data_IF_630475506432
#
_entry.id   IF_630475506432
#
_cell.length_a   1.000
_cell.length_b   1.000
_cell.length_c   1.000
_cell.angle_alpha   90.00
_cell.angle_beta   90.00
_cell.angle_gamma   90.00
#
_symmetry.space_group_name_H-M   'P 1'
#
loop_
_entity.id
_entity.type
_entity.pdbx_description
1 polymer ?
#
# COMPACT_ATOMS: atom_id res chain seq x y z
N UNK A 1 31.23 13.51 -13.06
CA UNK A 1 32.00 12.40 -12.67
C UNK A 1 30.89 11.22 -11.79
N UNK A 2 30.78 10.28 -12.36
CA UNK A 2 29.48 9.14 -12.36
C UNK A 2 30.46 8.28 -11.48
N UNK A 3 29.93 8.19 -10.12
CA UNK A 3 30.31 7.28 -9.04
C UNK A 3 29.20 6.20 -8.87
N UNK A 4 29.33 5.08 -9.54
CA UNK A 4 28.42 4.33 -9.77
C UNK A 4 27.64 4.19 -8.54
N UNK A 5 26.55 3.94 -7.83
CA UNK A 5 25.61 2.77 -7.06
C UNK A 5 25.79 1.38 -7.08
N UNK A 6 26.99 1.13 -6.82
CA UNK A 6 27.50 -0.48 -6.59
C UNK A 6 26.14 -1.11 -5.72
N UNK A 7 25.98 -2.55 -5.64
CA UNK A 7 25.64 -3.22 -5.17
C UNK A 7 25.73 -3.15 -3.48
N UNK A 8 26.72 -2.47 -3.19
CA UNK A 8 26.84 -1.46 -1.72
C UNK A 8 26.12 -0.78 -1.30
N UNK A 9 25.73 -0.22 -2.08
CA UNK A 9 24.90 0.82 -1.76
C UNK A 9 23.53 0.80 -0.75
N UNK A 10 22.53 -0.32 -1.50
CA UNK A 10 21.20 -0.74 -0.70
C UNK A 10 21.39 -1.24 0.94
N UNK A 11 22.32 -2.11 1.00
CA UNK A 11 23.08 -2.76 2.43
C UNK A 11 23.85 -2.06 3.51
N UNK A 12 24.24 -0.89 2.41
CA UNK A 12 25.09 0.33 3.48
C UNK A 12 24.05 1.84 4.13
N UNK A 13 22.99 1.78 2.96
CA UNK A 13 21.64 3.02 3.12
C UNK A 13 21.20 1.76 4.64
N UNK A 14 20.95 0.60 4.75
CA UNK A 14 20.16 -0.48 5.85
C UNK A 14 21.06 -0.35 6.53
N UNK A 15 22.23 -0.60 7.18
CA UNK A 15 22.90 -0.85 8.24
C UNK A 15 23.67 0.58 9.07
N UNK A 16 23.85 1.54 8.05
CA UNK A 16 23.92 3.20 8.58
C UNK A 16 23.14 3.97 8.64
N UNK A 17 21.93 3.78 8.36
CA UNK A 17 21.15 4.99 8.51
C UNK A 17 19.88 4.17 9.35
N UNK A 18 20.47 4.28 10.75
CA UNK A 18 18.87 3.93 11.75
C UNK A 18 17.75 4.23 10.93
N UNK A 19 17.50 5.70 11.25
CA UNK A 19 16.04 6.41 10.90
C UNK A 19 15.04 5.42 9.32
N UNK A 20 16.41 5.37 8.48
CA UNK A 20 15.63 4.40 7.37
C UNK A 20 15.28 3.40 7.36
N UNK A 21 16.00 2.48 8.15
CA UNK A 21 16.13 1.27 8.46
C UNK A 21 14.79 0.88 9.28
N UNK A 22 13.95 1.82 10.46
CA UNK A 22 13.18 1.33 11.01
C UNK A 22 11.75 1.75 10.10
N UNK A 23 11.62 3.13 9.53
CA UNK A 23 10.96 3.31 8.37
C UNK A 23 10.85 2.10 7.42
N UNK A 24 11.99 1.00 7.01
CA UNK A 24 11.83 0.86 5.82
C UNK A 24 10.88 -0.79 6.65
N UNK A 25 11.63 -0.96 7.93
CA UNK A 25 11.31 -2.28 8.70
C UNK A 25 9.89 -2.16 8.81
N UNK A 26 9.58 -0.98 9.27
CA UNK A 26 7.49 -1.11 9.80
C UNK A 26 6.81 -1.06 8.81
N UNK A 27 7.50 -0.39 7.23
CA UNK A 27 6.64 -0.98 5.70
C UNK A 27 6.85 -2.22 5.77
N UNK A 28 7.74 -2.95 5.69
CA UNK A 28 7.82 -4.17 5.81
C UNK A 28 6.61 -4.92 6.37
N UNK A 29 6.84 -4.71 7.32
CA UNK A 29 5.52 -5.43 8.52
C UNK A 29 4.22 -4.94 8.37
N UNK A 30 3.92 -3.86 7.89
CA UNK A 30 2.97 -3.23 7.62
C UNK A 30 2.24 -4.05 6.72
N UNK A 31 2.77 -3.61 5.37
CA UNK A 31 2.43 -4.24 3.98
C UNK A 31 2.23 -6.56 4.31
N UNK A 32 2.92 -6.61 4.76
CA UNK A 32 2.71 -8.54 5.31
C UNK A 32 1.23 -8.59 5.71
N UNK A 33 0.94 -7.56 6.68
CA UNK A 33 -0.28 -7.85 7.29
C UNK A 33 -1.29 -7.15 6.57
N UNK A 34 -0.95 -6.47 5.71
CA UNK A 34 -2.33 -5.93 4.41
C UNK A 34 -2.49 -7.07 3.54
N UNK A 35 -1.38 -7.88 3.30
CA UNK A 35 -1.81 -8.87 2.05
C UNK A 35 -2.52 -9.98 3.02
N UNK A 36 -2.41 -10.42 4.58
CA UNK A 36 -2.96 -11.19 5.03
C UNK A 36 -4.42 -10.79 5.22
N UNK A 37 -5.01 -9.93 5.40
CA UNK A 37 -6.40 -9.13 5.18
C UNK A 37 -6.96 -9.20 4.26
N UNK A 38 -6.13 -8.96 2.79
CA UNK A 38 -6.76 -8.78 1.72
C UNK A 38 -7.19 -10.34 1.71
N UNK A 39 -6.22 -11.53 1.84
CA UNK A 39 -6.63 -12.99 1.22
C UNK A 39 -7.89 -13.41 2.07
N UNK A 40 -7.59 -13.11 3.72
CA UNK A 40 -8.87 -13.52 4.69
C UNK A 40 -10.18 -12.61 4.59
N UNK A 41 -9.97 -11.70 4.06
CA UNK A 41 -11.10 -10.82 3.71
C UNK A 41 -12.26 -11.12 2.27
N UNK A 42 -11.06 -11.60 1.18
CA UNK A 42 -11.36 -12.30 0.27
C UNK A 42 -12.25 -13.66 0.04
N UNK A 43 -11.30 -14.22 0.92
CA UNK A 43 -11.92 -15.90 1.37
C UNK A 43 -13.39 -15.93 2.92
N UNK A 44 -13.55 -14.96 3.30
CA UNK A 44 -14.29 -14.64 3.87
C UNK A 44 -15.67 -14.29 3.36
N UNK A 45 -15.60 -13.40 2.73
CA UNK A 45 -16.69 -12.74 1.30
C UNK A 45 -16.52 -13.91 0.82
N UNK A 46 -15.93 -14.89 0.03
CA UNK A 46 -16.54 -15.73 -0.88
C UNK A 46 -17.00 -17.26 -0.20
N UNK A 47 -16.75 -17.46 1.28
CA UNK A 47 -17.27 -18.64 2.01
C UNK A 47 -18.64 -17.86 2.66
N UNK A 48 -19.30 -16.77 2.90
CA UNK A 48 -20.38 -16.07 3.63
C UNK A 48 -21.23 -16.12 2.28
N UNK A 49 -20.82 -15.55 1.01
CA UNK A 49 -21.56 -15.25 -0.20
C UNK A 49 -22.07 -15.93 -1.31
N UNK A 50 -20.95 -16.79 -1.64
CA UNK A 50 -20.56 -17.92 -2.82
C UNK A 50 -20.54 -16.74 -3.89
N UNK A 51 -20.48 -15.36 -4.10
CA UNK A 51 -20.77 -14.60 -5.33
C UNK A 51 -19.00 -13.96 -5.46
N UNK A 52 -18.44 -13.73 -6.77
CA UNK A 52 -17.54 -13.40 -7.36
C UNK A 52 -18.07 -11.82 -7.20
N UNK A 53 -19.25 -11.92 -7.49
CA UNK A 53 -19.61 -9.87 -7.40
C UNK A 53 -19.26 -9.35 -6.30
N UNK A 54 -19.27 -10.19 -4.80
CA UNK A 54 -19.04 -9.42 -3.73
C UNK A 54 -17.81 -9.28 -3.61
N UNK A 55 -16.77 -10.43 -3.79
CA UNK A 55 -15.42 -10.24 -3.85
C UNK A 55 -15.02 -8.89 -5.07
N UNK A 56 -15.67 -8.88 -6.04
CA UNK A 56 -15.26 -7.55 -6.99
C UNK A 56 -15.54 -6.37 -5.94
N UNK A 57 -16.80 -6.17 -5.58
CA UNK A 57 -17.13 -4.96 -4.47
C UNK A 57 -16.21 -4.36 -3.74
N UNK A 58 -15.47 -5.99 -2.86
CA UNK A 58 -14.33 -5.85 -2.03
C UNK A 58 -13.19 -4.69 -2.64
N UNK A 59 -12.71 -5.34 -3.87
CA UNK A 59 -11.93 -4.75 -4.48
C UNK A 59 -12.10 -3.38 -5.09
N UNK A 60 -13.03 -3.11 -5.21
CA UNK A 60 -13.77 -1.48 -5.56
C UNK A 60 -13.71 -0.32 -4.09
N UNK A 61 -13.90 -1.28 -3.17
CA UNK A 61 -13.96 -0.49 -2.08
C UNK A 61 -12.77 0.09 -1.35
N UNK A 62 -11.62 -1.06 -1.63
CA UNK A 62 -10.14 -1.11 -1.04
C UNK A 62 -9.21 -0.36 -1.93
N UNK A 63 -10.27 0.92 -3.25
CA UNK A 63 -9.33 0.88 -4.19
C UNK A 63 -10.10 2.82 -4.27
N UNK A 64 -11.73 2.42 -3.87
CA UNK A 64 -12.03 3.98 -4.14
C UNK A 64 -11.87 4.44 -2.65
N UNK A 65 -11.33 4.00 -1.27
CA UNK A 65 -11.27 4.27 -0.14
C UNK A 65 -10.31 5.17 -0.04
N UNK A 66 -9.14 4.48 -0.45
CA UNK A 66 -7.34 5.50 -0.05
C UNK A 66 -7.57 6.47 -1.33
N UNK A 67 -8.65 6.09 -2.19
CA UNK A 67 -8.78 7.50 -3.58
C UNK A 67 -9.21 8.82 -3.12
N UNK A 68 -10.43 8.47 -2.54
CA UNK A 68 -11.23 9.75 -1.43
C UNK A 68 -10.57 10.79 -0.74
N UNK A 69 -9.78 9.55 0.01
CA UNK A 69 -8.85 10.28 1.16
C UNK A 69 -7.55 10.97 0.34
N UNK A 70 -7.15 10.72 -0.68
CA UNK A 70 -5.77 11.20 -0.94
C UNK A 70 -5.47 12.47 -1.05
N UNK A 71 -6.57 13.43 -0.90
CA UNK A 71 -6.60 14.82 -1.19
C UNK A 71 -6.21 15.46 0.34
N UNK A 72 -6.43 15.15 1.32
CA UNK A 72 -6.28 15.51 2.88
C UNK A 72 -5.42 14.85 2.88
N UNK A 73 -4.58 13.53 2.63
CA UNK A 73 -3.19 12.58 3.17
C UNK A 73 -2.15 13.58 2.78
N UNK A 74 -1.76 14.23 1.82
CA UNK A 74 -0.56 15.34 1.55
C UNK A 74 -0.88 16.48 2.65
N UNK A 75 -1.79 17.14 2.88
CA UNK A 75 -2.28 18.24 3.78
C UNK A 75 -1.91 17.77 5.23
N UNK A 76 -2.39 16.39 5.25
CA UNK A 76 -2.00 15.62 6.77
C UNK A 76 -0.51 15.63 6.94
N UNK A 77 0.02 15.24 5.92
CA UNK A 77 1.96 14.89 6.23
C UNK A 77 2.40 16.38 6.13
N UNK A 78 1.69 17.45 5.40
CA UNK A 78 2.38 18.75 5.65
C UNK A 78 2.16 19.34 6.94
N UNK A 79 0.93 19.17 7.47
CA UNK A 79 0.42 19.75 8.60
C UNK A 79 0.89 19.13 10.29
N UNK A 80 1.39 17.90 9.99
CA UNK A 80 1.76 17.46 11.25
C UNK A 80 3.31 16.40 11.36
N UNK A 81 2.91 16.23 12.50
CA UNK A 81 4.18 15.62 12.49
C UNK A 81 4.00 13.97 11.62
N UNK A 82 5.08 13.93 10.65
CA UNK A 82 5.07 12.69 9.49
C UNK A 82 5.35 11.63 10.54
N UNK A 83 5.89 11.56 11.61
CA UNK A 83 6.35 10.17 12.25
C UNK A 83 5.15 10.17 13.37
N UNK A 84 4.78 10.78 13.65
CA UNK A 84 3.22 10.73 14.43
C UNK A 84 2.11 10.37 13.38
N UNK A 85 2.04 10.88 12.53
CA UNK A 85 0.98 10.50 11.51
C UNK A 85 1.33 8.93 10.95
N UNK A 86 2.18 8.77 11.11
CA UNK A 86 2.32 7.35 10.13
C UNK A 86 2.25 5.99 11.75
N UNK A 87 2.40 6.39 12.88
CA UNK A 87 2.46 5.26 13.98
C UNK A 87 0.77 5.28 14.30
N UNK A 88 -0.10 6.71 14.35
CA UNK A 88 -0.98 6.92 14.60
C UNK A 88 -2.21 6.52 13.57
N UNK A 89 -1.69 6.20 12.52
CA UNK A 89 -2.29 5.47 10.95
C UNK A 89 -2.49 3.95 11.51
N UNK A 90 -1.22 3.45 11.91
CA UNK A 90 -0.75 1.86 11.87
C UNK A 90 -1.63 1.10 13.42
N UNK A 91 -1.80 2.51 14.35
CA UNK A 91 -3.08 2.15 15.47
C UNK A 91 -3.88 1.83 15.44
N UNK A 92 -4.43 2.99 14.37
CA UNK A 92 -6.11 2.68 14.15
C UNK A 92 -6.24 1.62 13.17
N UNK A 93 -5.58 1.65 12.09
CA UNK A 93 -5.94 0.56 11.31
C UNK A 93 -5.93 -1.00 11.98
N UNK A 94 -4.84 -1.15 13.05
CA UNK A 94 -4.84 -2.45 13.95
C UNK A 94 -6.08 -2.27 14.78
N UNK A 95 -6.85 -1.70 15.55
CA UNK A 95 -7.92 -1.62 15.80
C UNK A 95 -9.05 -1.97 15.19
N UNK A 96 -9.39 -1.24 13.78
CA UNK A 96 -10.05 -1.77 12.45
C UNK A 96 -10.17 -2.74 12.34
N UNK A 97 -9.14 -3.47 12.12
CA UNK A 97 -8.69 -5.23 11.23
C UNK A 97 -9.12 -5.78 12.73
N UNK A 98 -9.19 -5.48 13.82
CA UNK A 98 -9.84 -6.40 14.78
C UNK A 98 -11.30 -6.19 14.65
N UNK A 99 -11.81 -4.99 14.35
CA UNK A 99 -13.45 -5.70 14.01
C UNK A 99 -13.45 -6.53 13.08
N UNK A 100 -12.83 -7.10 12.25
CA UNK A 100 -13.65 -8.29 11.12
C UNK A 100 -13.53 -9.41 11.57
N UNK A 101 -13.29 -9.46 13.33
CA UNK A 101 -13.35 -10.05 13.69
C UNK A 101 -15.41 -10.45 14.46
N UNK A 102 -15.91 -9.74 14.12
CA UNK A 102 -17.54 -9.70 14.35
C UNK A 102 -17.92 -9.39 13.16
N UNK A 103 -17.30 -10.30 11.95
CA UNK A 103 -18.09 -10.36 10.35
C UNK A 103 -18.50 -12.36 11.12
N UNK A 104 -19.38 -13.03 10.86
CA UNK A 104 -19.98 -14.14 10.94
C UNK A 104 -20.42 -14.66 10.06
N UNK A 105 -21.44 -13.74 9.52
CA UNK A 105 -22.23 -14.04 8.70
C UNK A 105 -22.84 -13.49 7.34
N UNK A 106 -23.61 -13.88 6.51
CA UNK A 106 -23.84 -13.31 4.99
C UNK A 106 -24.24 -11.94 5.59
N UNK A 107 -25.11 -11.88 6.57
CA UNK A 107 -25.44 -10.27 7.13
C UNK A 107 -24.62 -9.38 7.25
N UNK A 108 -23.96 -10.07 7.49
CA UNK A 108 -22.47 -8.80 8.40
C UNK A 108 -21.45 -8.75 7.22
N UNK A 109 -22.03 -9.06 5.71
CA UNK A 109 -20.86 -8.46 4.87
C UNK A 109 -20.69 -6.94 4.95
N UNK A 110 -21.78 -6.19 4.96
CA UNK A 110 -21.18 -4.59 4.93
C UNK A 110 -20.67 -4.08 6.10
N UNK A 111 -20.67 -4.67 7.07
CA UNK A 111 -19.45 -4.61 7.96
C UNK A 111 -18.35 -4.85 7.29
N UNK A 112 -18.24 -5.90 6.83
CA UNK A 112 -16.49 -5.99 6.24
C UNK A 112 -16.67 -4.76 5.18
N UNK A 113 -17.02 -4.36 4.34
CA UNK A 113 -17.11 -3.74 3.46
C UNK A 113 -16.86 -2.02 4.48
N UNK A 114 -17.65 -1.59 5.11
CA UNK A 114 -17.12 -0.32 6.20
C UNK A 114 -15.77 -0.04 6.91
N UNK A 115 -15.82 -1.43 7.40
CA UNK A 115 -14.06 -1.73 8.45
C UNK A 115 -12.93 -1.67 6.92
N UNK A 116 -13.01 -2.27 5.63
CA UNK A 116 -12.81 -2.32 4.34
C UNK A 116 -12.27 -0.72 4.47
N UNK A 117 -13.34 0.18 4.14
CA UNK A 117 -13.16 1.67 3.65
C UNK A 117 -12.57 2.19 4.95
N UNK A 118 -12.67 1.75 6.13
CA UNK A 118 -12.34 2.72 7.17
C UNK A 118 -10.74 2.42 7.01
N UNK A 119 -9.96 1.03 7.04
CA UNK A 119 -8.76 0.89 7.20
C UNK A 119 -8.05 1.36 6.03
N UNK A 120 -8.82 1.07 4.94
CA UNK A 120 -7.88 1.48 3.44
C UNK A 120 -8.01 3.02 2.91
N UNK A 121 -8.79 3.57 3.96
CA UNK A 121 -9.31 5.10 4.05
C UNK A 121 -8.26 5.31 4.74
N UNK A 122 -7.54 4.77 6.60
CA UNK A 122 -6.87 5.23 7.02
C UNK A 122 -5.49 5.21 6.13
N UNK A 123 -5.24 4.01 6.07
CA UNK A 123 -4.16 3.47 4.96
C UNK A 123 -3.65 4.37 3.77
N UNK A 124 -4.54 5.15 3.35
CA UNK A 124 -4.52 6.26 2.49
C UNK A 124 -3.41 7.61 2.93
N UNK A 125 -3.36 7.66 4.27
CA UNK A 125 -2.45 8.59 4.92
C UNK A 125 -0.97 7.93 4.89
N UNK A 126 -0.94 6.64 5.03
CA UNK A 126 0.40 6.15 5.60
C UNK A 126 1.25 6.56 4.31
N UNK A 127 1.38 6.08 3.25
CA UNK A 127 2.29 6.73 1.39
C UNK A 127 2.53 7.53 1.41
N UNK A 128 1.74 9.20 1.39
CA UNK A 128 2.26 10.04 1.23
C UNK A 128 3.19 10.38 2.79
N UNK A 129 2.74 10.23 3.52
CA UNK A 129 3.16 10.84 4.77
C UNK A 129 4.58 10.21 4.89
N UNK A 130 4.98 8.75 4.17
CA UNK A 130 6.21 7.88 3.99
C UNK A 130 6.73 8.93 3.12
N UNK A 131 6.45 9.39 1.81
CA UNK A 131 7.00 9.73 0.93
C UNK A 131 7.73 11.12 1.67
N UNK A 132 6.98 11.52 2.31
CA UNK A 132 7.27 13.25 2.94
C UNK A 132 8.03 12.76 4.06
N UNK A 133 8.35 11.99 4.97
CA UNK A 133 9.29 11.96 5.67
C UNK A 133 10.47 11.02 5.37
N UNK A 134 10.54 10.42 3.84
CA UNK A 134 11.94 10.09 3.09
C UNK A 134 13.07 10.76 2.72
N UNK A 135 12.49 12.08 2.56
CA UNK A 135 13.90 12.82 2.04
C UNK A 135 14.17 13.84 3.37
N UNK A 136 13.71 13.72 4.80
CA UNK A 136 14.03 14.39 5.21
C UNK A 136 14.75 13.81 6.71
N UNK A 137 14.91 11.86 6.01
CA UNK A 137 15.51 11.01 6.80
C UNK A 137 16.89 10.09 5.95
N UNK A 138 16.56 10.70 4.36
CA UNK A 138 17.86 9.86 3.67
C UNK A 138 19.03 11.21 2.85
N UNK A 139 19.55 10.75 2.73
CA UNK A 139 20.54 12.35 1.50
C UNK A 139 19.80 11.79 0.15
N UNK A 140 19.84 13.22 -0.28
CA UNK A 140 19.13 13.11 -1.78
C UNK A 140 20.44 11.82 -2.76
N UNK A 141 21.24 11.99 -2.79
CA UNK A 141 22.36 10.97 -3.23
C UNK A 141 21.40 9.18 -2.98
N UNK A 142 21.05 8.60 -1.67
CA UNK A 142 20.67 7.93 -1.23
C UNK A 142 18.63 7.63 -1.86
N UNK A 143 18.45 8.52 -1.80
CA UNK A 143 17.03 8.51 -2.41
C UNK A 143 16.41 7.42 -3.03
N UNK A 144 17.19 7.48 -4.33
CA UNK A 144 17.03 6.86 -5.49
C UNK A 144 16.94 5.22 -5.21
N UNK A 145 17.97 4.85 -4.00
CA UNK A 145 17.98 3.51 -3.63
C UNK A 145 17.18 3.17 -2.64
N UNK A 146 16.60 3.84 -1.78
CA UNK A 146 15.50 3.90 -0.29
C UNK A 146 14.08 3.79 -1.42
N UNK A 147 13.76 4.58 -2.58
CA UNK A 147 12.87 4.21 -3.70
C UNK A 147 12.85 2.97 -4.25
N UNK A 148 13.86 2.29 -4.89
CA UNK A 148 13.87 1.28 -5.33
C UNK A 148 14.01 -0.39 -4.62
N UNK A 149 14.60 -0.02 -2.73
CA UNK A 149 14.08 -0.72 -2.03
C UNK A 149 12.73 -0.99 -1.32
N UNK A 150 11.68 0.37 -1.03
CA UNK A 150 10.47 0.30 -1.03
C UNK A 150 10.08 -0.42 -2.16
N UNK A 151 10.15 -0.24 -3.73
CA UNK A 151 9.59 -0.84 -4.78
C UNK A 151 9.46 -2.70 -4.42
N UNK A 152 10.58 -2.77 -4.24
CA UNK A 152 10.97 -3.96 -4.16
C UNK A 152 10.62 -4.68 -3.22
N UNK A 153 10.35 -3.99 -1.69
CA UNK A 153 9.81 -4.60 -0.84
C UNK A 153 8.13 -5.16 -1.48
N UNK A 154 7.81 -3.71 -1.85
CA UNK A 154 5.93 -4.59 -2.51
C UNK A 154 6.10 -5.65 -3.12
N UNK A 155 6.67 -5.90 -4.11
CA UNK A 155 6.83 -7.03 -4.81
C UNK A 155 7.12 -8.11 -4.48
N UNK A 156 7.86 -8.36 -3.31
CA UNK A 156 8.54 -9.53 -1.96
C UNK A 156 7.40 -9.38 -1.35
N UNK A 157 6.77 -8.47 -0.76
CA UNK A 157 5.63 -9.17 0.07
C UNK A 157 4.29 -9.07 -0.51
N UNK A 158 3.90 -8.46 -1.70
CA UNK A 158 3.00 -9.12 -2.82
C UNK A 158 3.18 -10.75 -2.69
N UNK A 159 4.50 -11.10 -3.08
CA UNK A 159 4.71 -12.59 -3.43
C UNK A 159 4.23 -13.25 -2.35
N UNK A 160 5.16 -13.04 -0.89
CA UNK A 160 5.26 -13.61 0.15
C UNK A 160 4.37 -13.74 1.04
N UNK A 161 3.67 -12.42 0.79
CA UNK A 161 2.50 -12.13 2.38
C UNK A 161 1.01 -12.69 1.80
N UNK A 162 0.70 -13.24 0.29
CA UNK A 162 -0.61 -13.24 -0.45
C UNK A 162 -0.04 -15.22 0.12
N UNK A 163 0.95 -15.65 -0.03
CA UNK A 163 1.44 -17.12 -0.01
C UNK A 163 1.26 -17.08 1.72
N UNK A 164 2.03 -16.43 2.39
CA UNK A 164 1.70 -16.64 3.75
C UNK A 164 0.40 -16.88 4.36
N UNK A 165 -0.22 -15.69 3.70
CA UNK A 165 -1.92 -14.84 4.11
C UNK A 165 -2.88 -16.33 3.56
N UNK A 166 -2.78 -17.00 2.33
CA UNK A 166 -2.97 -17.81 2.06
C UNK A 166 -3.12 -18.89 2.76
N UNK A 167 -1.85 -19.47 2.89
CA UNK A 167 -1.56 -20.46 3.98
C UNK A 167 -2.23 -20.68 5.31
N UNK A 168 -2.19 -19.42 5.92
CA UNK A 168 -2.46 -19.26 7.03
C UNK A 168 -4.14 -19.53 7.12
N UNK A 169 -4.86 -19.23 6.28
CA UNK A 169 -6.09 -18.40 6.02
C UNK A 169 -6.56 -19.69 5.57
N UNK A 170 -6.11 -21.21 4.83
CA UNK A 170 -6.57 -22.07 4.19
C UNK A 170 -5.98 -23.41 5.33
N UNK A 171 -5.09 -23.48 6.54
CA UNK A 171 -5.24 -24.06 7.41
C UNK A 171 -5.69 -23.97 8.75
N UNK A 172 -6.02 -22.72 8.72
CA UNK A 172 -6.11 -22.05 10.71
C UNK A 172 -7.52 -21.71 10.17
N UNK A 173 -7.75 -20.99 9.05
CA UNK A 173 -9.44 -19.88 9.18
C UNK A 173 -8.67 -18.42 9.10
N UNK A 174 -9.59 -17.87 8.41
CA UNK A 174 -9.58 -16.43 7.98
C UNK A 174 -9.23 -15.79 9.39
N UNK A 175 -9.63 -15.75 10.16
CA UNK A 175 -9.27 -15.17 11.66
C UNK A 175 -8.22 -14.93 12.05
N UNK A 176 -7.47 -16.21 12.34
CA UNK A 176 -6.19 -15.97 12.53
C UNK A 176 -5.60 -14.72 11.93
N UNK A 177 -5.88 -14.75 10.47
CA UNK A 177 -4.63 -13.79 9.71
C UNK A 177 -5.01 -12.18 9.56
N UNK A 178 -6.61 -11.73 10.67
CA UNK A 178 -6.51 -10.17 10.90
C UNK A 178 -6.24 -10.79 12.26
N UNK A 179 -6.16 -11.26 13.16
CA UNK A 179 -5.16 -10.74 14.37
C UNK A 179 -3.86 -10.68 14.14
N UNK A 180 -3.00 -11.61 12.84
CA UNK A 180 -2.09 -11.14 12.71
C UNK A 180 -2.07 -9.98 12.19
N UNK A 181 -2.43 -9.72 11.25
CA UNK A 181 -2.39 -7.95 10.58
C UNK A 181 -2.64 -7.28 11.16
N UNK A 182 -3.50 -7.42 12.51
CA UNK A 182 -3.46 -6.28 13.82
C UNK A 182 -2.35 -6.76 14.41
N UNK A 183 -1.46 -7.41 14.91
CA UNK A 183 -0.05 -7.42 15.36
C UNK A 183 0.84 -6.85 14.88
N UNK A 184 0.96 -7.11 13.16
CA UNK A 184 1.90 -6.57 12.28
C UNK A 184 1.93 -5.01 12.05
N UNK A 185 0.44 -4.28 12.26
CA UNK A 185 0.30 -3.04 12.67
C UNK A 185 0.59 -2.21 13.92
N UNK A 186 0.38 -3.24 15.03
CA UNK A 186 1.49 -2.71 16.23
C UNK A 186 2.43 -2.59 16.24
N UNK A 187 3.02 -3.66 15.93
CA UNK A 187 4.43 -3.76 16.02
C UNK A 187 5.62 -3.16 14.44
N UNK A 188 4.54 -2.42 13.52
CA UNK A 188 5.07 -0.95 12.52
C UNK A 188 5.14 0.00 13.52
N UNK A 189 3.82 0.26 13.97
CA UNK A 189 3.99 1.10 15.07
C UNK A 189 5.09 1.38 15.97
N UNK A 190 5.13 0.13 16.59
CA UNK A 190 6.91 0.46 18.02
C UNK A 190 8.39 0.60 16.81
N UNK A 191 8.12 0.02 15.85
CA UNK A 191 9.24 0.15 14.92
C UNK A 191 9.64 1.38 14.53
N UNK A 192 8.33 2.31 13.99
CA UNK A 192 7.94 3.54 13.80
C UNK A 192 8.46 4.54 15.26
N UNK A 193 8.33 3.75 16.16
CA UNK A 193 8.09 5.14 17.39
C UNK A 193 9.89 5.08 17.39
N UNK A 194 10.13 4.60 17.18
CA UNK A 194 12.49 4.29 17.41
C UNK A 194 12.54 5.41 16.43
N UNK A 195 11.91 6.09 15.70
CA UNK A 195 12.58 6.54 14.55
C UNK A 195 12.99 8.13 15.28
N UNK A 196 14.10 8.75 15.29
CA UNK A 196 14.69 10.01 15.64
C UNK A 196 14.03 11.12 14.55
N UNK A 197 12.90 11.88 14.56
CA UNK A 197 12.45 12.64 14.09
C UNK A 197 12.00 13.75 14.59
N UNK A 198 11.97 14.72 14.86
CA UNK A 198 11.86 15.83 15.44
C UNK A 198 10.96 17.14 13.95
N UNK A 199 10.24 16.96 13.21
CA UNK A 199 9.87 17.87 12.59
C UNK A 199 8.80 18.80 12.61
N UNK A 200 9.59 20.21 13.14
CA UNK A 200 8.62 21.43 13.95
C UNK A 200 7.53 21.57 12.46
N UNK A 201 6.17 21.56 12.31
CA UNK A 201 5.56 21.79 11.13
C UNK A 201 5.59 23.51 10.99
N UNK A 202 5.54 23.34 9.81
CA UNK A 202 5.81 25.24 9.56
C UNK A 202 4.53 25.67 9.56
N UNK A 203 4.74 26.85 10.31
CA UNK A 203 3.13 28.18 10.30
C UNK A 203 2.15 28.07 9.80
N UNK A 204 3.03 28.30 8.32
CA UNK A 204 2.24 28.22 7.09
C UNK A 204 1.48 27.11 7.32
N UNK A 205 1.33 26.14 7.86
CA UNK A 205 0.74 24.96 7.40
C UNK A 205 -0.93 25.02 8.27
N UNK A 206 -0.73 26.01 9.39
CA UNK A 206 -2.04 26.35 10.28
C UNK A 206 -3.43 27.14 9.45
N UNK A 207 -3.17 27.07 8.58
CA UNK A 207 -4.31 28.42 7.75
C UNK A 207 -5.22 27.62 6.71
N UNK A 208 -4.85 26.49 6.64
CA UNK A 208 -5.84 25.86 5.47
C UNK A 208 -7.03 25.01 6.09
N UNK A 209 -8.03 25.63 5.79
CA UNK A 209 -9.68 24.64 5.72
C UNK A 209 -9.79 24.15 5.10
N UNK A 210 -10.77 23.03 4.66
CA UNK A 210 -11.03 21.92 4.00
C UNK A 210 -11.44 22.58 2.66
N UNK A 211 -11.97 23.95 2.59
CA UNK A 211 -12.73 25.23 1.37
C UNK A 211 -10.95 25.20 0.54
N UNK A 212 -10.32 25.79 1.43
CA UNK A 212 -8.80 25.66 0.30
C UNK A 212 -7.85 24.47 -0.12
N UNK A 213 -8.14 23.63 0.44
CA UNK A 213 -7.79 22.00 0.15
C UNK A 213 -8.38 21.84 -1.14
N UNK A 214 -9.57 21.89 -1.42
CA UNK A 214 -10.38 21.57 -2.57
C UNK A 214 -9.80 22.66 -3.59
N UNK A 215 -9.82 24.18 -2.76
CA UNK A 215 -9.27 25.31 -4.19
C UNK A 215 -8.31 24.46 -4.29
N UNK A 216 -7.15 24.23 -3.53
CA UNK A 216 -5.70 24.16 -4.30
C UNK A 216 -5.95 22.78 -5.01
N UNK A 217 -6.55 21.86 -4.77
CA UNK A 217 -6.72 20.86 -5.83
C UNK A 217 -7.48 20.79 -6.95
N UNK A 218 -8.44 22.00 -7.29
CA UNK A 218 -9.00 22.56 -8.31
C UNK A 218 -8.18 23.55 -9.00
N UNK A 219 -7.05 24.26 -8.53
CA UNK A 219 -6.09 24.81 -8.88
C UNK A 219 -4.97 23.75 -9.42
N UNK A 220 -4.68 22.66 -8.67
CA UNK A 220 -3.88 21.40 -9.51
C UNK A 220 -4.28 21.32 -10.70
N UNK A 221 -5.54 20.95 -10.80
CA UNK A 221 -6.46 20.21 -12.18
C UNK A 221 -6.31 21.60 -12.89
N UNK A 222 -6.79 22.45 -13.06
CA UNK A 222 -6.50 23.88 -13.92
C UNK A 222 -4.73 23.88 -14.10
N UNK A 223 -3.97 23.74 -13.35
CA UNK A 223 -2.57 23.54 -13.97
C UNK A 223 -2.12 22.55 -14.88
N UNK A 224 -2.40 21.31 -14.55
CA UNK A 224 -2.63 20.22 -15.56
C UNK A 224 -2.79 20.41 -16.57
N UNK A 225 -4.04 20.81 -16.73
CA UNK A 225 -4.64 21.50 -18.13
C UNK A 225 -4.24 22.18 -18.69
N UNK A 226 -3.14 23.18 -18.08
CA UNK A 226 -2.60 24.66 -19.03
C UNK A 226 -0.77 23.96 -19.21
N UNK A 227 -0.66 23.07 -18.52
CA UNK A 227 0.51 22.48 -18.94
C UNK A 227 0.39 21.01 -19.91
N UNK A 228 0.31 20.71 -20.64
CA UNK A 228 0.06 19.40 -21.57
C UNK A 228 1.12 18.40 -21.11
N UNK A 229 2.57 18.79 -21.35
CA UNK A 229 3.54 18.38 -20.52
C UNK A 229 3.54 17.07 -19.27
N UNK A 230 2.70 18.35 -18.27
CA UNK A 230 2.79 17.29 -16.84
C UNK A 230 1.50 16.85 -16.56
N UNK A 231 0.42 17.29 -17.58
CA UNK A 231 -1.28 16.65 -18.05
C UNK A 231 -0.49 15.27 -18.72
N UNK A 232 0.45 15.22 -19.99
CA UNK A 232 0.45 14.00 -20.32
C UNK A 232 1.25 13.04 -18.90
N UNK A 233 2.15 13.35 -18.51
CA UNK A 233 2.71 12.09 -17.31
C UNK A 233 1.73 12.04 -16.02
N UNK A 234 0.89 12.66 -15.96
CA UNK A 234 -0.36 12.61 -14.83
C UNK A 234 -1.16 11.86 -15.60
N UNK A 235 -1.35 11.62 -16.70
CA UNK A 235 -2.49 10.99 -17.16
C UNK A 235 -2.06 9.55 -17.85
N UNK A 236 -1.07 9.58 -17.82
CA UNK A 236 -0.35 8.19 -18.34
C UNK A 236 -0.06 7.14 -16.87
N UNK A 237 0.28 7.96 -16.03
CA UNK A 237 0.12 7.21 -14.03
C UNK A 237 -1.23 7.31 -13.80
N UNK A 238 -1.98 7.95 -14.28
CA UNK A 238 -3.62 7.62 -13.92
C UNK A 238 -4.08 6.15 -14.91
N UNK A 239 -4.08 6.48 -16.37
CA UNK A 239 -4.01 4.94 -17.34
C UNK A 239 -3.54 3.96 -16.72
N UNK A 240 -2.04 4.05 -16.61
CA UNK A 240 -1.64 2.41 -16.06
C UNK A 240 -2.05 2.34 -14.49
N UNK A 241 -2.47 3.09 -13.63
CA UNK A 241 -3.25 3.21 -12.30
C UNK A 241 -4.77 2.11 -12.49
N UNK A 242 -5.22 2.80 -13.76
CA UNK A 242 -6.93 1.86 -14.10
C UNK A 242 -6.69 1.03 -14.47
N UNK A 243 -5.72 0.35 -15.11
CA UNK A 243 -5.49 -0.33 -16.05
C UNK A 243 -5.00 -1.70 -15.47
N UNK A 244 -3.99 -1.46 -14.49
CA UNK A 244 -3.40 -2.70 -13.60
C UNK A 244 -3.89 -2.63 -12.69
N UNK A 245 -4.54 -1.56 -11.76
CA UNK A 245 -5.16 -1.77 -10.36
C UNK A 245 -6.63 -2.14 -10.67
N UNK A 246 -7.49 -2.14 -11.41
CA UNK A 246 -8.99 -2.42 -12.04
C UNK A 246 -8.86 -3.24 -12.57
N UNK A 247 -8.73 -2.81 -14.02
CA UNK A 247 -9.29 -4.43 -15.11
C UNK A 247 -8.38 -5.66 -14.69
N UNK A 248 -7.05 -5.21 -14.76
CA UNK A 248 -6.02 -6.51 -15.06
C UNK A 248 -6.04 -7.17 -13.35
N UNK A 249 -6.66 -6.62 -12.67
CA UNK A 249 -6.36 -7.31 -11.27
C UNK A 249 -8.16 -8.38 -11.05
N UNK A 250 -9.26 -7.25 -11.79
CA UNK A 250 -10.51 -8.33 -12.06
C UNK A 250 -10.25 -9.48 -12.94
N UNK A 251 -9.30 -9.05 -14.18
CA UNK A 251 -9.19 -10.15 -14.83
C UNK A 251 -8.89 -11.76 -14.88
N UNK A 252 -7.94 -11.22 -14.16
CA UNK A 252 -6.84 -12.51 -13.16
C UNK A 252 -7.38 -13.04 -12.09
N UNK A 253 -8.28 -12.54 -11.60
CA UNK A 253 -9.01 -13.20 -10.52
C UNK A 253 -10.18 -13.89 -11.51
N UNK A 254 -10.87 -13.36 -12.48
CA UNK A 254 -11.90 -14.56 -13.41
C UNK A 254 -11.14 -15.51 -14.13
N UNK A 255 -10.09 -14.94 -14.54
CA UNK A 255 -8.61 -16.06 -14.79
C UNK A 255 -8.50 -17.33 -13.90
N UNK A 256 -8.40 -17.21 -13.15
CA UNK A 256 -8.10 -17.84 -11.83
C UNK A 256 -8.94 -18.89 -11.40
N UNK A 257 -9.99 -18.72 -11.07
CA UNK A 257 -11.39 -18.98 -10.62
C UNK A 257 -12.33 -19.56 -11.48
N UNK A 258 -12.13 -19.19 -12.62
CA UNK A 258 -12.95 -19.48 -13.74
C UNK A 258 -12.71 -20.25 -14.94
N UNK A 259 -11.52 -19.94 -15.22
CA UNK A 259 -10.39 -20.76 -17.05
C UNK A 259 -9.35 -21.44 -16.55
N UNK A 260 -8.63 -21.38 -15.50
CA UNK A 260 -7.74 -22.72 -14.97
C UNK A 260 -7.83 -22.37 -13.71
N UNK A 261 -8.73 -23.51 -13.26
CA UNK A 261 -9.16 -23.32 -11.79
C UNK A 261 -8.35 -24.88 -11.38
N UNK A 262 -7.37 -24.67 -10.72
CA UNK A 262 -6.54 -25.14 -9.83
C UNK A 262 -6.69 -24.91 -8.28
N UNK A 263 -6.53 -26.10 -7.47
CA UNK A 263 -6.66 -25.83 -6.31
C UNK A 263 -8.07 -25.52 -5.98
N UNK A 264 -8.51 -25.95 -4.87
CA UNK A 264 -10.30 -25.46 -4.01
C UNK A 264 -9.97 -23.41 -4.56
N UNK A 265 -11.24 -23.60 -5.00
CA UNK A 265 -11.43 -21.65 -5.43
C UNK A 265 -10.67 -20.99 -6.71
N UNK A 266 -9.89 -22.06 -7.20
CA UNK A 266 -8.62 -21.72 -8.07
C UNK A 266 -7.95 -21.08 -6.84
N UNK A 267 -7.84 -21.05 -6.05
CA UNK A 267 -6.89 -20.40 -4.86
C UNK A 267 -5.10 -20.65 -5.68
N UNK A 268 -4.61 -22.02 -6.04
CA UNK A 268 -3.61 -22.19 -6.41
C UNK A 268 -2.99 -21.20 -7.65
N UNK A 269 -4.21 -21.11 -8.45
CA UNK A 269 -3.90 -20.42 -9.51
C UNK A 269 -3.97 -19.15 -9.52
N UNK A 270 -4.63 -18.57 -8.78
CA UNK A 270 -4.27 -16.96 -8.23
C UNK A 270 -3.33 -16.63 -7.93
N UNK A 271 -2.37 -17.50 -6.84
CA UNK A 271 -1.57 -17.15 -6.39
C UNK A 271 -0.36 -17.49 -7.37
N UNK A 272 -0.43 -18.24 -8.14
CA UNK A 272 0.45 -18.94 -9.17
C UNK A 272 0.63 -17.02 -9.74
N UNK A 273 -0.63 -16.50 -10.60
CA UNK A 273 -0.58 -15.38 -11.34
C UNK A 273 0.10 -14.41 -10.72
N UNK A 274 -0.21 -14.03 -9.33
CA UNK A 274 0.16 -12.96 -8.25
C UNK A 274 1.85 -13.37 -8.19
N UNK A 275 2.22 -14.38 -7.76
CA UNK A 275 3.70 -14.68 -8.09
C UNK A 275 4.21 -13.86 -9.26
N UNK A 276 3.91 -14.21 -10.39
CA UNK A 276 4.60 -14.14 -11.90
C UNK A 276 4.11 -12.52 -11.94
N UNK A 277 3.45 -11.87 -11.28
CA UNK A 277 3.01 -10.56 -11.78
C UNK A 277 3.95 -9.57 -10.55
N UNK A 278 4.11 -10.30 -9.39
CA UNK A 278 5.49 -10.14 -8.77
C UNK A 278 6.73 -10.15 -9.09
N UNK A 279 7.21 -11.60 -9.54
CA UNK A 279 8.34 -11.21 -11.01
C UNK A 279 9.00 -10.13 -11.10
N UNK A 280 7.21 -10.16 -12.17
CA UNK A 280 7.54 -9.05 -13.69
C UNK A 280 7.95 -7.74 -13.05
N UNK A 281 6.86 -7.20 -11.57
CA UNK A 281 7.15 -6.18 -11.42
C UNK A 281 8.57 -5.95 -10.64
N UNK A 282 9.06 -6.68 -10.18
CA UNK A 282 10.70 -6.83 -9.15
C UNK A 282 11.29 -6.79 -10.46
N UNK A 283 11.95 -7.79 -11.25
CA UNK A 283 12.49 -7.65 -12.60
C UNK A 283 12.73 -6.69 -13.66
N UNK A 284 11.17 -6.16 -13.98
CA UNK A 284 11.22 -5.43 -14.89
C UNK A 284 11.70 -3.69 -14.80
N UNK A 285 11.33 -2.96 -13.41
CA UNK A 285 12.60 -1.81 -13.47
C UNK A 285 13.68 -2.46 -14.00
N UNK A 286 14.08 -3.09 -13.06
CA UNK A 286 15.60 -3.47 -12.79
C UNK A 286 16.05 -3.77 -14.43
N UNK A 287 15.87 -4.61 -15.43
CA UNK A 287 15.52 -4.50 -16.44
C UNK A 287 15.73 -3.42 -17.27
N UNK A 288 14.68 -2.48 -17.48
CA UNK A 288 14.36 -1.38 -18.16
C UNK A 288 15.19 -0.24 -17.53
N UNK A 289 15.72 -0.19 -16.30
CA UNK A 289 16.80 1.18 -16.37
C UNK A 289 18.14 0.43 -17.20
N UNK A 290 18.19 -0.77 -17.57
CA UNK A 290 19.73 -0.74 -18.37
C UNK A 290 19.52 -0.06 -19.60
N UNK A 291 18.22 0.34 -20.03
CA UNK A 291 17.69 0.61 -21.15
C UNK A 291 17.65 2.49 -21.28
N UNK A 292 17.61 2.61 -19.84
CA UNK A 292 16.80 4.06 -19.87
C UNK A 292 17.47 5.40 -18.95
N UNK A 293 19.25 4.84 -18.58
CA UNK A 293 19.71 5.07 -17.63
C UNK A 293 19.12 5.57 -16.05
N UNK A 294 20.26 6.38 -15.55
CA UNK A 294 19.62 7.34 -14.50
C UNK A 294 19.46 8.68 -14.73
N UNK A 295 18.44 8.92 -15.55
CA UNK A 295 17.82 10.24 -15.60
C UNK A 295 17.49 10.82 -14.73
#
# INVERSE_FOLDING_TARGET
MTTATTAGGYGKLVRENANFRHLWYGQIVSLLGDWFNLIASASLIASLTGSGAAIGGLFVVRMLAPFLISPFAGVAADRYNRKHLLIVTDLVRGVVVLGFLLVRNAGDVWLLYALTALQLGVSGFFFPTRNAILPDIVDRPQLGAANALSSATWSVMLAVGTALGGLVSGQFGVYPAFIIDALTFLASAIILARITYSHVPGLAAQSRGVANILKQYADGLRYLRDHPATLAVASQKAINSLFFSGGFQVIQVIIGERIFVMGEGGGISLGLLFALTGIGTGLGPIWMRRFTGDR
#
